data_IF_647777946627
#
_entry.id   IF_647777946627
#
_cell.length_a   1.000
_cell.length_b   1.000
_cell.length_c   1.000
_cell.angle_alpha   90.00
_cell.angle_beta   90.00
_cell.angle_gamma   90.00
#
_symmetry.space_group_name_H-M   'P 1'
#
loop_
_entity.id
_entity.type
_entity.pdbx_description
1 polymer ?
#
# COMPACT_ATOMS: atom_id res chain seq x y z
N UNK A 1 17.97 -0.41 -27.18
CA UNK A 1 16.84 0.66 -26.63
C UNK A 1 17.28 2.18 -27.30
N UNK A 2 16.13 2.61 -27.95
CA UNK A 2 15.74 3.43 -28.45
C UNK A 2 16.33 5.14 -28.29
N UNK A 3 16.97 6.04 -28.86
CA UNK A 3 17.37 6.94 -28.27
C UNK A 3 15.99 7.64 -27.70
N UNK A 4 15.32 7.78 -27.86
CA UNK A 4 13.45 8.08 -27.09
C UNK A 4 13.73 7.33 -25.91
N UNK A 5 13.90 5.99 -25.77
CA UNK A 5 13.77 5.49 -23.93
C UNK A 5 15.00 5.73 -23.84
N UNK A 6 15.87 5.77 -24.18
CA UNK A 6 17.25 6.70 -23.46
C UNK A 6 16.91 8.16 -22.87
N UNK A 7 16.20 9.12 -23.28
CA UNK A 7 15.51 10.43 -23.18
C UNK A 7 14.31 10.47 -21.83
N UNK A 8 13.85 9.29 -22.15
CA UNK A 8 12.76 8.87 -21.32
C UNK A 8 13.19 8.29 -19.66
N UNK A 9 13.82 7.17 -19.84
CA UNK A 9 14.90 6.99 -18.55
C UNK A 9 15.30 7.93 -17.54
N UNK A 10 15.95 9.02 -18.66
CA UNK A 10 17.31 9.99 -18.25
C UNK A 10 15.80 11.19 -17.42
N UNK A 11 15.08 11.39 -18.31
CA UNK A 11 13.35 12.05 -17.79
C UNK A 11 13.07 11.07 -16.83
N UNK A 12 13.16 9.94 -16.66
CA UNK A 12 12.15 9.36 -15.31
C UNK A 12 13.39 9.32 -14.11
N UNK A 13 14.41 9.25 -14.46
CA UNK A 13 15.42 9.16 -12.98
C UNK A 13 16.03 10.57 -12.65
N UNK A 14 15.59 11.62 -13.35
CA UNK A 14 16.30 12.76 -13.27
C UNK A 14 14.33 14.02 -12.60
N UNK A 15 13.35 13.37 -13.24
CA UNK A 15 12.12 13.80 -13.06
C UNK A 15 11.47 13.57 -12.40
N UNK A 16 11.42 12.03 -11.92
CA UNK A 16 10.82 11.62 -10.26
C UNK A 16 11.97 12.13 -8.62
N UNK A 17 12.93 12.43 -9.05
CA UNK A 17 13.36 13.66 -8.24
C UNK A 17 13.33 14.69 -7.88
N UNK A 18 13.16 15.34 -9.17
CA UNK A 18 12.49 17.10 -9.28
C UNK A 18 11.16 16.98 -9.28
N UNK A 19 10.96 15.85 -9.97
CA UNK A 19 8.98 15.82 -9.51
C UNK A 19 8.80 16.03 -8.09
N UNK A 20 9.28 15.55 -7.17
CA UNK A 20 9.09 15.24 -5.93
C UNK A 20 9.61 16.82 -5.33
N UNK A 21 10.81 17.13 -5.92
CA UNK A 21 11.31 18.98 -5.56
C UNK A 21 10.09 19.68 -5.77
N UNK A 22 9.57 19.53 -7.39
CA UNK A 22 8.63 20.35 -7.55
C UNK A 22 7.21 20.22 -7.23
N UNK A 23 6.82 18.63 -7.00
CA UNK A 23 5.67 18.48 -6.49
C UNK A 23 5.92 18.59 -4.80
N UNK A 24 5.50 19.40 -4.29
CA UNK A 24 6.28 19.90 -2.96
C UNK A 24 5.57 18.86 -1.95
N UNK A 25 6.02 17.71 -1.87
CA UNK A 25 5.10 16.55 -1.51
C UNK A 25 5.83 15.32 -0.74
N UNK A 26 7.06 16.23 -0.45
CA UNK A 26 8.00 15.35 1.05
C UNK A 26 6.69 14.33 2.18
N UNK A 27 7.46 13.38 2.39
CA UNK A 27 6.77 12.71 3.73
C UNK A 27 5.95 13.55 4.57
N UNK A 28 5.19 13.46 4.90
CA UNK A 28 3.98 14.14 5.67
C UNK A 28 4.45 13.65 7.62
N UNK A 29 4.55 14.82 7.83
CA UNK A 29 5.16 15.04 9.50
C UNK A 29 4.29 16.07 10.06
N UNK A 30 4.55 15.56 10.99
CA UNK A 30 3.86 17.00 11.57
C UNK A 30 5.47 18.53 12.19
N UNK A 31 4.73 19.69 12.15
CA UNK A 31 5.22 20.67 12.50
C UNK A 31 6.51 20.78 13.08
N UNK A 32 5.99 20.22 14.59
CA UNK A 32 6.81 19.76 15.60
C UNK A 32 7.78 18.97 15.42
N UNK A 33 8.08 18.29 14.48
CA UNK A 33 9.07 17.28 14.02
C UNK A 33 9.65 18.11 12.97
N UNK A 34 9.43 18.98 11.82
CA UNK A 34 9.99 19.31 11.75
C UNK A 34 10.94 20.55 12.26
N UNK A 35 10.38 21.40 13.25
CA UNK A 35 10.69 22.68 14.18
C UNK A 35 11.92 21.86 15.11
N UNK A 36 11.58 20.24 15.51
CA UNK A 36 12.53 19.50 16.46
C UNK A 36 13.78 19.59 15.79
N UNK A 37 13.43 19.02 14.34
CA UNK A 37 14.77 18.69 13.40
C UNK A 37 15.47 20.14 13.16
N UNK A 38 14.93 21.29 13.05
CA UNK A 38 15.78 22.65 12.67
C UNK A 38 16.56 23.13 14.04
N UNK A 39 15.63 23.04 15.45
CA UNK A 39 16.43 23.12 16.45
C UNK A 39 17.08 22.30 17.15
N UNK A 40 17.67 21.41 16.64
CA UNK A 40 18.59 20.19 16.88
C UNK A 40 19.88 20.56 17.14
N UNK A 41 20.69 20.83 18.29
CA UNK A 41 21.99 20.78 18.71
C UNK A 41 22.90 20.60 17.57
N UNK A 42 23.31 19.41 17.19
CA UNK A 42 24.14 18.70 16.03
C UNK A 42 23.09 17.90 15.20
N UNK A 43 23.04 18.19 14.19
CA UNK A 43 22.59 17.91 13.30
C UNK A 43 23.20 16.92 12.41
N UNK A 44 24.56 16.72 12.67
CA UNK A 44 25.55 15.91 12.08
C UNK A 44 25.57 14.92 13.06
N UNK A 45 25.27 14.97 14.18
CA UNK A 45 25.15 13.99 14.89
C UNK A 45 24.06 12.49 14.89
N UNK A 46 23.44 12.53 13.94
CA UNK A 46 22.12 12.01 13.53
C UNK A 46 23.10 10.94 12.07
N UNK A 47 23.19 9.27 12.69
CA UNK A 47 24.08 8.78 11.56
C UNK A 47 23.31 8.49 9.81
N UNK A 48 23.43 9.50 9.27
CA UNK A 48 21.92 9.57 7.94
C UNK A 48 22.93 8.51 7.12
N UNK A 49 24.41 8.25 6.67
CA UNK A 49 24.97 7.97 5.72
C UNK A 49 24.55 6.47 5.76
N UNK A 50 24.93 5.35 6.92
CA UNK A 50 24.62 4.18 7.27
C UNK A 50 23.04 3.46 6.52
N UNK A 51 22.04 4.30 7.19
CA UNK A 51 20.60 3.99 6.76
C UNK A 51 20.58 4.47 5.45
N UNK A 52 21.26 5.41 4.63
CA UNK A 52 21.07 5.96 3.42
C UNK A 52 21.47 4.88 2.41
N UNK A 53 22.38 4.62 2.56
CA UNK A 53 23.02 3.43 1.70
C UNK A 53 22.72 2.38 1.87
N UNK A 54 22.11 1.96 2.54
CA UNK A 54 21.25 0.67 3.21
C UNK A 54 19.97 0.86 2.58
N UNK A 55 19.37 1.71 2.15
CA UNK A 55 17.74 1.80 1.95
C UNK A 55 18.31 1.80 0.09
N UNK A 56 19.44 2.68 -0.32
CA UNK A 56 19.38 2.87 -1.48
C UNK A 56 20.03 1.54 -2.60
N UNK A 57 20.59 0.87 -1.80
CA UNK A 57 21.15 -0.30 -2.15
C UNK A 57 20.53 -1.38 -3.17
N UNK A 58 19.06 -1.04 -3.08
CA UNK A 58 18.17 -1.82 -3.68
C UNK A 58 17.14 -0.67 -4.99
N UNK A 59 18.00 0.26 -4.87
CA UNK A 59 16.73 1.31 -5.80
C UNK A 59 17.85 0.54 -7.10
N UNK A 60 18.78 0.20 -7.52
CA UNK A 60 19.06 0.00 -8.82
C UNK A 60 18.26 -1.44 -9.21
N UNK A 61 18.19 -2.36 -8.25
CA UNK A 61 17.37 -3.71 -8.63
C UNK A 61 15.83 -3.48 -8.56
N UNK A 62 15.26 -1.92 -8.37
CA UNK A 62 13.56 -2.62 -8.59
C UNK A 62 13.71 -1.40 -9.56
N UNK A 63 15.06 -1.06 -9.82
CA UNK A 63 15.26 -0.04 -11.62
C UNK A 63 15.01 -0.93 -12.71
N UNK A 64 16.14 -1.96 -12.29
CA UNK A 64 15.95 -2.77 -13.70
C UNK A 64 14.91 -3.49 -13.74
N UNK A 65 13.98 -4.31 -12.27
CA UNK A 65 12.45 -4.35 -12.11
C UNK A 65 11.78 -3.90 -12.94
N UNK A 66 11.40 -2.93 -12.86
CA UNK A 66 10.49 -1.70 -13.14
C UNK A 66 10.78 -2.06 -14.69
N UNK A 67 12.24 -1.38 -15.22
CA UNK A 67 11.97 -0.84 -16.80
C UNK A 67 12.18 -2.75 -17.33
N UNK A 68 12.44 -3.70 -16.86
CA UNK A 68 12.07 -5.39 -17.41
C UNK A 68 10.85 -5.52 -17.70
N UNK A 69 9.96 -5.52 -16.52
CA UNK A 69 8.74 -5.53 -16.17
C UNK A 69 7.36 -4.55 -17.13
N UNK A 70 8.15 -3.22 -16.78
CA UNK A 70 7.35 -2.41 -18.16
C UNK A 70 7.28 -3.11 -19.76
N UNK A 71 8.80 -3.20 -19.97
CA UNK A 71 8.76 -3.66 -21.18
C UNK A 71 7.98 -4.62 -21.40
N UNK A 72 7.91 -5.69 -20.80
CA UNK A 72 7.45 -7.07 -21.32
C UNK A 72 6.22 -7.09 -21.46
N UNK A 73 5.83 -6.48 -19.97
CA UNK A 73 3.61 -5.99 -19.56
C UNK A 73 3.57 -4.39 -20.25
N UNK A 74 3.52 -3.54 -21.01
CA UNK A 74 2.35 -2.44 -21.28
C UNK A 74 1.63 -2.08 -20.92
N UNK A 75 0.97 -0.81 -20.01
CA UNK A 75 0.18 -0.82 -19.46
C UNK A 75 -0.98 -1.04 -20.97
N UNK A 76 -0.39 -0.30 -21.85
CA UNK A 76 -1.41 -0.17 -23.03
C UNK A 76 -2.16 -0.98 -23.72
N UNK A 77 -1.09 -2.25 -23.33
CA UNK A 77 -1.89 -3.51 -24.08
C UNK A 77 -3.13 -4.10 -23.44
N UNK A 78 -3.54 -3.51 -22.25
CA UNK A 78 -5.07 -3.70 -21.65
C UNK A 78 -5.68 -3.03 -22.09
N UNK A 79 -5.56 -2.06 -22.84
CA UNK A 79 -6.57 -1.03 -23.97
C UNK A 79 -6.56 -1.71 -25.15
N UNK A 80 -6.24 -2.65 -25.78
CA UNK A 80 -6.34 -3.68 -26.55
C UNK A 80 -7.28 -4.49 -27.17
N UNK A 81 -7.81 -4.52 -28.22
CA UNK A 81 -8.47 -5.66 -28.39
C UNK A 81 -8.58 -6.97 -28.62
N UNK A 82 -6.97 -7.22 -28.62
CA UNK A 82 -6.32 -8.22 -28.65
C UNK A 82 -6.02 -8.02 -27.04
N UNK A 83 -6.23 -7.76 -26.29
CA UNK A 83 -6.32 -8.21 -24.41
C UNK A 83 -7.45 -8.63 -24.32
N UNK A 84 -8.68 -7.62 -25.21
CA UNK A 84 -10.13 -8.01 -24.85
C UNK A 84 -10.26 -9.43 -24.96
N UNK A 85 -10.05 -9.97 -26.12
CA UNK A 85 -10.11 -11.29 -26.61
C UNK A 85 -9.34 -12.49 -25.74
N UNK A 86 -8.69 -12.34 -24.90
CA UNK A 86 -7.95 -13.31 -24.34
C UNK A 86 -8.27 -13.91 -23.23
N UNK A 87 -8.25 -14.85 -23.10
CA UNK A 87 -9.14 -16.00 -21.67
C UNK A 87 -8.85 -15.31 -20.33
N UNK A 88 -10.04 -15.76 -19.68
CA UNK A 88 -9.83 -14.96 -18.19
C UNK A 88 -8.63 -15.42 -17.43
N UNK A 89 -8.12 -16.52 -17.65
CA UNK A 89 -6.54 -16.93 -16.71
C UNK A 89 -5.42 -15.57 -17.05
N UNK A 90 -5.56 -15.55 -17.93
CA UNK A 90 -4.76 -14.83 -18.95
C UNK A 90 -5.13 -12.86 -18.39
N UNK A 91 -6.43 -12.78 -18.31
CA UNK A 91 -6.59 -11.05 -18.08
C UNK A 91 -6.07 -11.07 -16.71
N UNK A 92 -6.78 -12.11 -15.90
CA UNK A 92 -6.55 -12.51 -14.50
C UNK A 92 -4.61 -12.23 -13.89
N UNK A 93 -4.08 -12.98 -14.54
CA UNK A 93 -2.50 -13.17 -14.41
C UNK A 93 -2.04 -11.93 -14.79
N UNK A 94 -2.30 -10.40 -16.01
CA UNK A 94 -2.06 -9.62 -16.49
C UNK A 94 -1.83 -8.40 -15.79
N UNK A 95 -2.83 -8.54 -14.79
CA UNK A 95 -3.17 -7.58 -13.63
C UNK A 95 -1.56 -7.36 -12.37
N UNK A 96 -0.93 -8.85 -12.19
CA UNK A 96 0.22 -9.45 -11.58
C UNK A 96 0.98 -8.08 -12.32
N UNK A 97 2.18 -8.31 -13.36
CA UNK A 97 2.86 -7.60 -13.89
C UNK A 97 2.68 -5.94 -13.42
N UNK A 98 1.88 -5.42 -14.38
CA UNK A 98 0.57 -4.46 -13.86
C UNK A 98 1.23 -3.95 -12.31
N UNK A 99 0.49 -4.35 -11.17
CA UNK A 99 0.40 -3.88 -10.02
C UNK A 99 2.03 -4.04 -10.03
N UNK A 100 2.45 -4.98 -10.11
CA UNK A 100 4.58 -5.19 -9.78
C UNK A 100 5.10 -4.03 -10.36
N UNK A 101 4.78 -3.45 -11.63
CA UNK A 101 5.85 -2.28 -12.67
C UNK A 101 4.89 -1.22 -11.98
N UNK A 102 4.24 -0.74 -11.14
CA UNK A 102 3.55 -0.40 -10.23
C UNK A 102 4.04 -0.13 -9.33
N UNK A 103 4.24 -0.81 -8.24
CA UNK A 103 5.25 -0.77 -7.29
C UNK A 103 6.90 -0.55 -7.32
N UNK A 104 7.42 -1.24 -8.10
CA UNK A 104 8.47 -1.22 -8.41
C UNK A 104 8.93 0.40 -8.99
N UNK A 105 8.39 1.00 -9.60
CA UNK A 105 8.24 2.56 -9.94
C UNK A 105 7.93 3.23 -8.25
N UNK A 106 7.12 2.99 -7.59
CA UNK A 106 7.23 3.92 -5.88
C UNK A 106 8.24 3.30 -5.18
N UNK A 107 8.68 2.14 -5.22
CA UNK A 107 10.10 1.86 -4.36
C UNK A 107 11.00 2.99 -5.19
N UNK A 108 11.11 2.81 -6.07
CA UNK A 108 12.24 3.62 -6.67
C UNK A 108 12.54 4.78 -6.27
N UNK A 109 11.30 5.45 -6.30
CA UNK A 109 10.97 6.88 -6.35
C UNK A 109 10.96 6.97 -4.96
N UNK A 110 10.21 6.36 -3.45
CA UNK A 110 10.54 6.43 -2.35
C UNK A 110 11.80 6.58 -2.16
N UNK A 111 12.50 5.13 -2.26
CA UNK A 111 13.55 5.15 -1.88
C UNK A 111 14.86 6.09 -1.85
N UNK A 112 14.73 6.48 -3.56
CA UNK A 112 15.88 7.98 -3.83
C UNK A 112 15.31 8.87 -2.69
N UNK A 113 13.98 9.33 -2.58
CA UNK A 113 13.52 10.53 -1.79
C UNK A 113 14.14 10.42 -0.64
N UNK A 114 14.12 8.83 0.13
CA UNK A 114 14.52 8.63 1.94
C UNK A 114 15.89 8.82 1.55
N UNK A 115 16.64 9.21 0.11
CA UNK A 115 18.11 8.76 -0.46
C UNK A 115 18.63 10.14 0.04
N UNK A 116 17.85 11.42 0.07
CA UNK A 116 18.23 12.72 -0.27
C UNK A 116 19.11 13.32 1.06
N UNK A 117 18.78 13.08 1.92
CA UNK A 117 18.44 13.67 3.37
C UNK A 117 19.48 13.50 4.50
N UNK A 118 20.84 13.48 3.58
CA UNK A 118 22.11 12.74 4.49
C UNK A 118 23.49 13.62 4.19
N UNK A 119 23.90 14.28 4.90
CA UNK A 119 25.46 14.58 5.30
C UNK A 119 26.11 13.84 6.43
N UNK A 120 27.66 13.43 6.23
CA UNK A 120 28.48 12.98 6.89
C UNK A 120 28.71 13.13 8.34
N UNK A 121 28.26 12.25 9.38
CA UNK A 121 29.11 12.28 11.18
C UNK A 121 28.63 12.97 11.92
N UNK A 122 27.94 12.00 12.71
CA UNK A 122 28.39 12.10 14.34
C UNK A 122 27.39 10.83 15.31
N UNK A 123 27.42 10.74 16.70
CA UNK A 123 26.93 9.94 17.67
C UNK A 123 25.63 9.16 17.39
N UNK A 124 25.12 8.52 18.54
CA UNK A 124 24.45 7.97 18.23
C UNK A 124 23.22 9.38 18.91
N UNK A 125 21.79 9.61 18.13
CA UNK A 125 20.68 10.19 18.06
C UNK A 125 19.78 10.04 18.89
N UNK A 126 19.04 11.11 19.43
CA UNK A 126 17.74 10.82 20.56
C UNK A 126 16.53 10.33 19.08
N UNK A 127 16.74 10.82 17.65
CA UNK A 127 16.11 11.07 17.25
C UNK A 127 16.48 10.12 15.55
N UNK A 128 15.90 9.42 14.82
CA UNK A 128 16.12 7.95 14.10
C UNK A 128 15.37 8.47 13.03
N UNK A 129 15.96 8.45 11.88
CA UNK A 129 15.55 8.22 10.42
C UNK A 129 14.48 7.53 9.89
N UNK A 130 14.37 6.27 11.20
CA UNK A 130 12.83 5.52 10.99
C UNK A 130 11.78 6.40 11.34
N UNK A 131 11.94 7.29 11.85
CA UNK A 131 10.73 8.23 12.08
C UNK A 131 10.03 9.33 10.87
N UNK A 132 10.81 9.36 9.48
CA UNK A 132 10.42 9.91 8.39
C UNK A 132 10.20 8.82 7.52
N UNK A 133 10.98 7.42 6.77
CA UNK A 133 10.35 6.36 6.62
C UNK A 133 9.14 6.02 5.76
N UNK A 134 9.12 6.49 4.12
CA UNK A 134 7.90 6.76 3.88
C UNK A 134 7.75 5.26 3.52
N UNK A 135 8.29 4.27 2.81
CA UNK A 135 7.90 2.91 2.14
C UNK A 135 8.37 2.14 3.08
N UNK A 136 8.35 0.07 3.22
CA UNK A 136 8.81 -0.65 3.39
C UNK A 136 8.56 -1.53 2.32
N UNK A 137 9.69 -1.69 1.60
CA UNK A 137 9.14 -2.74 0.38
C UNK A 137 9.20 -4.21 0.69
N UNK A 138 9.83 -4.62 2.10
CA UNK A 138 9.59 -6.33 2.26
C UNK A 138 8.30 -6.01 2.81
N UNK A 139 7.71 -5.05 3.71
CA UNK A 139 6.58 -5.19 4.42
C UNK A 139 5.70 -5.38 3.53
N UNK A 140 5.38 -4.52 2.77
CA UNK A 140 4.20 -4.58 1.96
C UNK A 140 3.96 -5.82 0.57
N UNK A 141 5.22 -6.26 0.18
CA UNK A 141 5.08 -7.37 -0.46
C UNK A 141 4.92 -8.49 0.42
N UNK A 142 5.41 -9.12 1.38
CA UNK A 142 5.50 -10.11 2.32
C UNK A 142 4.35 -10.32 3.13
N UNK A 143 3.80 -9.08 4.13
CA UNK A 143 3.00 -9.35 4.95
C UNK A 143 1.69 -10.04 4.67
N UNK A 144 0.84 -10.71 5.15
CA UNK A 144 0.17 -11.37 4.92
C UNK A 144 -1.19 -10.79 5.12
N UNK A 145 -1.46 -9.84 5.67
CA UNK A 145 -2.91 -8.69 5.91
C UNK A 145 -2.94 -7.38 4.79
N UNK A 146 -3.88 -7.62 4.74
CA UNK A 146 -4.83 -6.05 3.39
C UNK A 146 -4.37 -4.91 4.68
N UNK A 147 -4.29 -4.82 6.09
CA UNK A 147 -4.58 -3.82 6.88
C UNK A 147 -2.81 -3.45 7.02
N UNK A 148 -1.97 -4.74 7.06
CA UNK A 148 -1.04 -4.44 6.80
C UNK A 148 -0.09 -3.74 6.10
N UNK A 149 -0.34 -4.65 5.17
CA UNK A 149 0.43 -4.22 3.56
C UNK A 149 -0.12 -2.67 3.28
N UNK A 150 -1.47 -1.60 3.67
CA UNK A 150 -1.47 -0.35 3.82
C UNK A 150 -0.44 0.58 4.32
N UNK A 151 -0.03 -0.04 5.87
CA UNK A 151 0.68 0.64 6.53
C UNK A 151 2.00 0.41 6.42
N UNK A 152 2.38 -0.19 5.60
CA UNK A 152 3.57 -0.30 4.99
C UNK A 152 4.42 0.39 3.57
N UNK A 153 2.87 0.92 2.99
CA UNK A 153 2.33 1.68 1.89
C UNK A 153 2.56 3.51 1.88
N UNK A 154 3.69 4.14 1.76
CA UNK A 154 3.29 5.64 2.05
C UNK A 154 3.06 6.07 3.31
N UNK A 155 4.03 5.66 4.15
CA UNK A 155 3.64 5.47 5.43
C UNK A 155 3.37 6.78 6.31
N UNK A 156 3.89 7.61 5.84
CA UNK A 156 3.95 9.46 6.21
C UNK A 156 2.12 9.95 6.05
N UNK A 157 1.70 9.54 4.71
CA UNK A 157 0.49 9.18 3.91
C UNK A 157 -0.55 8.53 5.21
N UNK A 158 -0.25 7.52 5.15
CA UNK A 158 -1.21 6.70 6.28
C UNK A 158 -0.81 7.19 7.80
N UNK A 159 0.25 7.55 8.47
CA UNK A 159 0.18 8.50 9.40
C UNK A 159 -1.11 9.70 9.25
N UNK A 160 -0.77 10.59 8.56
CA UNK A 160 -1.68 11.58 8.18
C UNK A 160 -3.16 11.39 7.99
N UNK A 161 -3.78 10.41 7.50
CA UNK A 161 -5.01 9.67 6.90
C UNK A 161 -5.56 9.39 8.09
N UNK A 162 -4.51 8.85 9.23
CA UNK A 162 -4.88 8.27 10.80
C UNK A 162 -5.11 9.27 11.56
N UNK A 163 -4.71 10.24 11.53
CA UNK A 163 -4.46 10.90 12.67
C UNK A 163 -5.62 12.50 12.16
N UNK A 164 -5.67 12.55 11.52
CA UNK A 164 -6.71 13.90 10.79
C UNK A 164 -7.74 13.55 10.47
N UNK A 165 -7.92 12.24 9.38
CA UNK A 165 -8.78 12.03 8.55
C UNK A 165 -10.05 10.93 9.50
N UNK A 166 -9.00 9.92 9.39
CA UNK A 166 -10.04 8.76 10.18
C UNK A 166 -10.38 8.74 11.71
N UNK A 167 -9.54 9.79 12.98
CA UNK A 167 -9.92 10.14 14.09
C UNK A 167 -11.13 10.87 14.06
N UNK A 168 -11.19 12.10 13.19
CA UNK A 168 -11.82 13.40 13.01
C UNK A 168 -13.46 13.11 12.16
N UNK A 169 -13.67 11.64 11.36
CA UNK A 169 -14.36 11.13 10.80
C UNK A 169 -15.80 10.97 11.26
N UNK A 170 -16.95 11.87 10.81
CA UNK A 170 -18.12 11.85 11.63
C UNK A 170 -19.11 10.34 11.75
N UNK A 171 -18.52 9.58 11.72
CA UNK A 171 -19.07 8.47 11.87
C UNK A 171 -18.66 7.27 13.14
N UNK A 172 -19.70 6.56 13.85
CA UNK A 172 -18.91 5.96 15.05
C UNK A 172 -18.89 4.19 14.00
N UNK A 173 -19.61 3.58 12.97
CA UNK A 173 -18.60 2.53 12.61
C UNK A 173 -17.17 2.62 11.58
N UNK A 174 -16.57 1.70 12.24
CA UNK A 174 -15.76 1.31 11.13
C UNK A 174 -15.31 1.50 9.94
N UNK A 175 -16.61 0.41 9.31
CA UNK A 175 -16.70 0.62 7.59
C UNK A 175 -16.64 2.16 7.49
N UNK A 176 -17.67 2.50 7.78
CA UNK A 176 -17.74 4.10 7.58
C UNK A 176 -16.78 4.92 7.33
N UNK A 177 -16.17 4.75 8.90
CA UNK A 177 -14.65 5.70 8.97
C UNK A 177 -13.89 5.50 8.21
N UNK A 178 -13.81 3.76 7.69
CA UNK A 178 -12.67 3.47 6.53
C UNK A 178 -13.05 4.27 5.14
N UNK A 179 -14.34 4.15 4.53
CA UNK A 179 -14.97 4.63 3.71
C UNK A 179 -14.47 5.92 3.47
N UNK A 180 -15.03 6.61 4.28
CA UNK A 180 -14.81 8.15 4.42
C UNK A 180 -13.12 8.52 4.67
N UNK A 181 -12.03 8.19 4.96
CA UNK A 181 -10.91 7.80 4.75
C UNK A 181 -10.07 7.77 3.63
N UNK A 182 -10.87 6.60 2.90
CA UNK A 182 -10.46 5.91 1.60
C UNK A 182 -11.00 6.99 0.67
N UNK A 183 -12.33 7.88 0.59
CA UNK A 183 -12.92 8.59 -0.13
C UNK A 183 -11.96 9.70 -0.22
N UNK A 184 -11.32 10.54 1.22
CA UNK A 184 -10.47 11.35 0.78
C UNK A 184 -9.58 11.18 0.62
N UNK A 185 -8.96 10.52 0.34
CA UNK A 185 -7.34 9.04 -0.22
C UNK A 185 -7.46 9.45 -1.38
N UNK A 186 -9.01 8.82 -2.04
CA UNK A 186 -8.79 9.38 -3.34
C UNK A 186 -8.70 10.57 -4.37
N UNK A 187 -9.80 11.44 -3.38
CA UNK A 187 -9.73 12.97 -3.65
C UNK A 187 -8.16 13.51 -4.17
N UNK A 188 -7.37 13.14 -2.53
CA UNK A 188 -6.17 13.32 -2.26
C UNK A 188 -5.08 13.50 -3.94
N UNK A 189 -5.22 11.94 -4.23
CA UNK A 189 -4.89 11.74 -5.69
C UNK A 189 -5.11 12.32 -6.84
N UNK A 190 -6.74 12.81 -6.89
CA UNK A 190 -7.17 13.54 -8.02
C UNK A 190 -8.56 13.30 -8.34
N UNK A 191 -8.86 13.53 -9.20
CA UNK A 191 -10.88 13.63 -9.41
C UNK A 191 -11.08 12.58 -10.36
N UNK A 192 -9.93 11.92 -11.07
CA UNK A 192 -9.92 10.82 -11.58
C UNK A 192 -10.74 9.40 -11.34
N UNK A 193 -12.01 8.89 -11.87
CA UNK A 193 -12.84 7.98 -11.09
C UNK A 193 -12.21 6.81 -10.87
N UNK A 194 -11.56 6.04 -11.74
CA UNK A 194 -10.61 5.10 -11.55
C UNK A 194 -9.90 4.92 -9.74
N UNK A 195 -9.51 6.56 -9.22
CA UNK A 195 -9.11 6.46 -7.91
C UNK A 195 -10.20 6.06 -6.93
N UNK A 196 -11.43 6.49 -7.35
CA UNK A 196 -12.48 6.31 -6.00
C UNK A 196 -12.47 5.02 -6.51
N UNK A 197 -12.71 4.64 -7.45
CA UNK A 197 -13.21 2.66 -7.33
C UNK A 197 -12.19 2.18 -6.90
N UNK A 198 -10.92 2.14 -6.91
CA UNK A 198 -9.84 1.61 -6.62
C UNK A 198 -9.55 1.60 -4.71
N UNK A 199 -9.88 3.30 -4.26
CA UNK A 199 -9.56 3.22 -2.83
C UNK A 199 -11.22 2.99 -2.15
N UNK A 200 -12.33 3.23 -2.90
CA UNK A 200 -13.72 2.70 -2.12
C UNK A 200 -13.61 0.99 -2.50
N UNK A 201 -12.85 -0.06 -2.89
CA UNK A 201 -12.68 -1.24 -2.80
C UNK A 201 -11.96 -1.86 -1.03
N UNK A 202 -11.08 -1.12 -0.77
CA UNK A 202 -10.36 -1.36 0.26
C UNK A 202 -11.36 -1.57 1.50
N UNK A 203 -12.47 -0.72 1.67
CA UNK A 203 -12.60 -0.94 3.25
C UNK A 203 -13.82 -2.30 3.03
N UNK A 204 -14.13 -2.65 1.54
CA UNK A 204 -14.83 -3.72 1.61
C UNK A 204 -13.31 -5.07 2.10
N UNK A 205 -12.81 -4.97 1.64
CA UNK A 205 -11.47 -6.28 1.77
C UNK A 205 -11.11 -5.93 2.93
N UNK A 206 -11.15 -4.96 3.47
CA UNK A 206 -10.96 -4.77 5.17
C UNK A 206 -11.83 -5.33 5.74
N UNK A 207 -13.00 -5.07 5.39
CA UNK A 207 -14.18 -5.62 6.23
C UNK A 207 -14.52 -6.85 6.05
N UNK A 208 -14.05 -7.86 5.22
CA UNK A 208 -13.69 -8.78 4.51
C UNK A 208 -13.14 -9.38 5.56
N UNK A 209 -11.71 -9.01 5.25
CA UNK A 209 -10.48 -9.78 6.13
C UNK A 209 -10.78 -9.80 7.41
N UNK A 210 -11.54 -8.64 8.67
CA UNK A 210 -12.09 -8.32 9.78
C UNK A 210 -13.00 -9.17 10.26
N UNK A 211 -13.87 -9.76 9.32
CA UNK A 211 -15.05 -10.41 9.38
C UNK A 211 -14.77 -12.21 9.50
N UNK A 212 -13.48 -12.02 8.66
CA UNK A 212 -12.96 -14.21 8.42
C UNK A 212 -11.84 -14.04 9.74
N UNK A 213 -11.43 -13.10 10.18
CA UNK A 213 -10.18 -13.02 11.67
C UNK A 213 -11.24 -13.55 12.43
N UNK A 214 -12.41 -12.48 12.74
CA UNK A 214 -13.31 -12.96 13.92
C UNK A 214 -13.91 -14.20 14.10
N UNK A 215 -14.95 -14.84 12.27
CA UNK A 215 -15.30 -16.12 12.86
C UNK A 215 -14.05 -17.24 12.60
N UNK A 216 -12.95 -17.15 12.37
CA UNK A 216 -12.06 -18.04 12.58
C UNK A 216 -11.70 -17.94 13.99
N UNK A 217 -10.90 -16.93 14.46
CA UNK A 217 -10.75 -16.98 16.10
C UNK A 217 -11.88 -17.40 16.78
N UNK A 218 -12.92 -17.41 16.67
CA UNK A 218 -14.61 -18.17 17.48
C UNK A 218 -14.61 -19.79 17.23
N UNK A 219 -14.37 -19.77 16.48
CA UNK A 219 -13.86 -21.51 15.78
C UNK A 219 -12.78 -22.21 16.59
N UNK A 220 -11.80 -21.20 16.97
CA UNK A 220 -10.66 -21.75 17.58
C UNK A 220 -10.73 -21.55 18.88
N UNK A 221 -11.90 -20.87 19.44
CA UNK A 221 -11.85 -20.38 21.34
C UNK A 221 -10.63 -19.58 21.32
N UNK A 222 -10.93 -19.80 22.58
CA UNK A 222 -9.41 -18.82 23.62
C UNK A 222 -8.08 -19.14 23.46
N UNK A 223 -7.36 -20.58 22.14
CA UNK A 223 -6.32 -20.63 22.11
C UNK A 223 -5.71 -19.40 21.94
N UNK A 224 -4.34 -19.24 22.15
CA UNK A 224 -3.10 -18.36 21.72
C UNK A 224 -3.52 -18.30 20.37
N UNK A 225 -3.00 -16.55 19.81
CA UNK A 225 -2.67 -15.91 18.65
C UNK A 225 -1.53 -16.78 18.47
N UNK A 226 -1.63 -17.43 17.34
CA UNK A 226 -0.98 -18.41 16.74
C UNK A 226 0.59 -17.35 16.56
N UNK A 227 1.66 -18.18 16.87
CA UNK A 227 2.76 -17.42 16.14
C UNK A 227 3.47 -17.21 14.75
N UNK A 228 3.51 -16.19 14.16
CA UNK A 228 3.39 -15.80 12.65
C UNK A 228 3.40 -17.35 11.63
N UNK A 229 1.83 -17.33 11.25
CA UNK A 229 1.67 -18.85 10.96
C UNK A 229 2.19 -18.95 9.43
N UNK A 230 3.20 -19.98 9.46
CA UNK A 230 3.42 -20.44 8.22
C UNK A 230 3.12 -21.30 6.74
N UNK A 231 1.61 -21.70 7.84
CA UNK A 231 0.95 -22.43 7.26
C UNK A 231 0.05 -21.92 6.20
N UNK A 232 -0.30 -23.25 5.08
CA UNK A 232 -0.83 -23.58 4.00
C UNK A 232 -1.91 -22.07 3.84
N UNK A 233 -2.72 -22.06 5.14
CA UNK A 233 -3.85 -20.39 5.06
C UNK A 233 -3.33 -19.16 5.33
N UNK A 234 -2.24 -18.92 5.75
CA UNK A 234 -1.29 -17.78 5.68
C UNK A 234 -0.84 -17.29 4.23
N UNK A 235 -0.33 -18.57 3.03
CA UNK A 235 -0.27 -18.41 2.00
C UNK A 235 -1.00 -18.11 1.13
N UNK A 236 -2.39 -18.67 1.66
CA UNK A 236 -3.96 -18.44 0.69
C UNK A 236 -3.68 -16.95 1.24
N UNK A 237 -4.28 -16.18 2.08
CA UNK A 237 -4.63 -15.00 2.74
C UNK A 237 -3.34 -13.91 1.99
N UNK A 238 -1.97 -14.39 2.17
CA UNK A 238 -1.36 -13.37 1.04
C UNK A 238 -1.23 -13.27 -0.07
N UNK A 239 -2.16 -14.58 -0.61
CA UNK A 239 -2.06 -14.43 -2.17
C UNK A 239 -3.63 -13.54 -2.45
N UNK A 240 -4.23 -14.26 -1.73
CA UNK A 240 -6.24 -13.44 -1.82
C UNK A 240 -5.67 -11.63 -1.49
N UNK A 241 -4.64 -11.20 -0.70
CA UNK A 241 -4.64 -9.91 -0.55
C UNK A 241 -3.65 -9.67 -1.78
N UNK A 242 -2.65 -10.14 -2.50
CA UNK A 242 -2.04 -9.86 -3.38
C UNK A 242 -2.65 -9.56 -4.46
N UNK A 243 -3.84 -10.36 -4.72
CA UNK A 243 -4.88 -10.29 -6.23
C UNK A 243 -5.59 -9.42 -6.02
N UNK A 244 -6.23 -9.04 -4.69
CA UNK A 244 -7.29 -7.73 -4.44
C UNK A 244 -6.37 -6.52 -4.73
N UNK A 245 -5.23 -6.05 -4.43
CA UNK A 245 -4.12 -5.25 -4.86
C UNK A 245 -3.67 -4.76 -6.88
N UNK A 246 -3.62 -6.25 -6.88
CA UNK A 246 -4.02 -6.50 -8.16
C UNK A 246 -4.85 -5.81 -9.17
N UNK A 247 -5.95 -6.10 -8.36
CA UNK A 247 -7.33 -6.13 -9.00
C UNK A 247 -7.55 -4.35 -8.45
N UNK A 248 -7.23 -3.34 -7.68
CA UNK A 248 -7.65 -2.14 -7.10
C UNK A 248 -6.38 -1.19 -7.70
N UNK A 249 -4.93 -2.41 -8.14
CA UNK A 249 -4.00 -0.97 -8.92
C UNK A 249 -4.84 -0.78 -10.63
N UNK A 250 -5.55 -1.54 -11.03
CA UNK A 250 -6.27 -1.52 -12.23
C UNK A 250 -6.93 -0.43 -12.09
N UNK A 251 -7.78 -0.14 -11.44
CA UNK A 251 -8.62 1.11 -11.47
C UNK A 251 -7.91 2.47 -11.11
N UNK A 252 -6.62 2.41 -10.64
CA UNK A 252 -5.56 3.53 -10.48
C UNK A 252 -4.84 3.73 -11.30
N UNK A 253 -4.38 2.70 -12.33
CA UNK A 253 -3.69 3.15 -13.81
C UNK A 253 -4.23 3.42 -14.82
N UNK A 254 -5.79 2.50 -14.31
CA UNK A 254 -6.69 2.96 -16.15
C UNK A 254 -7.22 4.49 -15.62
N UNK A 255 -7.32 5.10 -14.52
CA UNK A 255 -8.11 6.47 -14.38
C UNK A 255 -9.41 6.69 -14.92
N UNK A 256 -9.83 6.11 -16.23
CA UNK A 256 -10.80 6.41 -16.94
C UNK A 256 -11.90 5.22 -15.85
N UNK A 257 -13.67 5.78 -15.85
CA UNK A 257 -14.34 4.64 -15.08
C UNK A 257 -14.90 3.99 -16.35
N UNK A 258 -15.00 4.60 -17.17
CA UNK A 258 -15.05 3.27 -19.19
C UNK A 258 -14.45 2.62 -19.18
N UNK A 259 -12.73 2.98 -18.89
CA UNK A 259 -11.39 1.56 -18.91
C UNK A 259 -11.57 0.79 -17.69
N UNK A 260 -11.93 1.12 -17.20
CA UNK A 260 -12.16 0.55 -15.25
C UNK A 260 -13.16 -1.02 -15.20
N UNK A 261 -14.11 0.04 -15.11
CA UNK A 261 -15.58 -1.16 -15.66
C UNK A 261 -15.37 -1.78 -16.82
N UNK A 262 -14.71 -1.73 -17.88
CA UNK A 262 -14.94 -2.74 -18.76
C UNK A 262 -13.74 -3.61 -18.61
N UNK A 263 -12.12 -3.41 -17.53
CA UNK A 263 -11.59 -4.53 -17.55
C UNK A 263 -12.19 -5.25 -16.23
N UNK A 264 -13.24 -4.13 -15.23
CA UNK A 264 -13.22 -5.47 -13.76
C UNK A 264 -14.01 -6.23 -14.64
N UNK A 265 -15.67 -5.74 -15.20
CA UNK A 265 -16.39 -6.76 -15.99
C UNK A 265 -15.73 -7.79 -17.00
N UNK A 266 -14.87 -7.84 -17.20
CA UNK A 266 -14.12 -8.90 -18.25
C UNK A 266 -13.15 -9.93 -17.48
N UNK A 267 -13.07 -9.73 -15.77
CA UNK A 267 -12.78 -10.55 -15.13
C UNK A 267 -13.96 -10.75 -13.87
N UNK A 268 -15.35 -10.30 -14.60
CA UNK A 268 -16.27 -10.86 -13.51
C UNK A 268 -16.57 -9.88 -12.54
N UNK A 269 -15.77 -8.87 -12.11
CA UNK A 269 -15.42 -8.45 -10.89
C UNK A 269 -15.57 -9.43 -9.83
N UNK A 270 -14.23 -10.49 -10.11
CA UNK A 270 -13.96 -11.49 -8.71
C UNK A 270 -13.49 -11.19 -7.48
N UNK A 271 -12.79 -9.96 -7.23
CA UNK A 271 -12.71 -9.64 -6.38
C UNK A 271 -13.57 -8.95 -5.38
N UNK A 272 -14.36 -7.75 -5.93
CA UNK A 272 -15.91 -7.67 -5.13
C UNK A 272 -16.82 -8.73 -4.88
N UNK A 273 -16.62 -9.44 -5.82
CA UNK A 273 -17.82 -11.07 -5.18
C UNK A 273 -16.84 -11.41 -4.13
N UNK A 274 -15.87 -12.05 -4.43
CA UNK A 274 -14.90 -13.02 -3.28
C UNK A 274 -14.93 -12.31 -2.56
N UNK A 275 -14.87 -11.03 -2.03
CA UNK A 275 -14.77 -9.87 -1.04
C UNK A 275 -16.40 -10.10 -0.06
N UNK A 276 -16.93 -9.56 -0.93
CA UNK A 276 -18.55 -10.04 -0.30
C UNK A 276 -18.51 -11.42 -0.06
N UNK A 277 -18.13 -12.43 -0.50
CA UNK A 277 -18.42 -14.05 0.21
C UNK A 277 -17.64 -14.09 1.16
N UNK A 278 -16.56 -13.58 1.03
CA UNK A 278 -15.86 -13.64 2.56
C UNK A 278 -16.79 -13.14 3.87
N UNK A 279 -16.68 -11.81 3.60
CA UNK A 279 -17.09 -10.90 4.29
C UNK A 279 -18.48 -11.62 5.09
N UNK A 280 -19.50 -12.04 3.91
CA UNK A 280 -21.09 -13.24 4.83
C UNK A 280 -20.62 -14.04 5.28
N UNK A 281 -19.35 -15.09 4.54
CA UNK A 281 -19.12 -16.44 5.68
C UNK A 281 -18.44 -16.27 6.95
N UNK A 282 -17.10 -15.20 7.34
CA UNK A 282 -16.71 -14.65 8.46
C UNK A 282 -18.34 -14.38 9.18
N UNK A 283 -18.86 -14.00 8.65
CA UNK A 283 -20.72 -12.99 9.80
C UNK A 283 -21.12 -14.40 9.99
N UNK A 284 -21.66 -15.36 9.23
CA UNK A 284 -22.05 -16.44 9.41
C UNK A 284 -20.94 -17.75 10.63
N UNK A 285 -19.76 -17.60 10.54
CA UNK A 285 -18.77 -18.12 11.59
C UNK A 285 -19.55 -18.02 12.90
N UNK A 286 -19.12 -18.79 13.68
CA UNK A 286 -19.54 -18.30 15.07
C UNK A 286 -18.32 -17.01 15.90
N UNK A 287 -18.87 -16.23 16.55
CA UNK A 287 -18.23 -15.38 16.55
C UNK A 287 -17.53 -15.82 18.33
N UNK A 288 -16.09 -15.30 18.36
CA UNK A 288 -15.31 -15.04 19.74
C UNK A 288 -16.31 -14.86 20.84
N UNK A 289 -16.09 -15.69 22.04
CA UNK A 289 -17.10 -15.31 23.62
C UNK A 289 -16.17 -13.87 23.76
N UNK A 290 -17.30 -13.38 24.55
CA UNK A 290 -17.14 -11.54 24.97
C UNK A 290 -15.87 -12.39 26.03
N UNK A 291 -14.96 -11.58 26.34
CA UNK A 291 -13.79 -11.56 27.13
C UNK A 291 -14.87 -11.76 28.94
N UNK A 292 -14.51 -12.39 29.78
CA UNK A 292 -15.19 -12.12 31.06
C UNK A 292 -14.88 -10.95 31.61
N UNK A 293 -16.02 -10.24 32.21
CA UNK A 293 -15.67 -9.34 32.81
C UNK A 293 -15.43 -9.03 34.06
N UNK A 294 -13.68 -8.76 34.02
CA UNK A 294 -13.00 -8.74 34.88
C UNK A 294 -13.97 -7.83 36.14
N UNK A 295 -14.36 -8.58 37.30
CA UNK A 295 -15.41 -8.31 38.45
C UNK A 295 -14.72 -7.26 38.31
N UNK A 296 -15.04 -6.19 40.11
CA UNK A 296 -14.39 -5.35 40.43
C UNK A 296 -13.42 -5.81 41.16
N UNK A 297 -12.11 -5.06 41.33
CA UNK A 297 -10.47 -5.76 41.92
C UNK A 297 -11.52 -4.76 43.10
N UNK A 298 -11.75 -5.68 44.33
CA UNK A 298 -12.06 -5.56 45.60
C UNK A 298 -10.23 -4.79 46.44
N UNK A 299 -10.44 -3.45 47.01
CA UNK A 299 -9.48 -3.62 47.32
C UNK A 299 -9.33 -3.98 48.60
#
# INVERSE_FOLDING_TARGET
MTPEEWTYLAVLLFSIPIGFVFKRGGPFFRYRTHLDWLQQPDSQAIPSWRPLVARARLVPVYGLLFLGAAWLFPLEYVRSEAFAARALPFRLFYMVPVFFVFRMRFYVAWLCADAEEGAPGAAPPEYDYETIKNIDPYGTDFCVRVRDGMRYWNMSVQWWLAQYIYKSAPFRSYVMRSGWTMLISAYWHGLHPGYYLSFLTIPLCLAAEGAMEAGLRGRRGAAPEPEPDRSWGAWLHWFLKMRAYDYMCMGFVLLELGATLQYWRSVYFCVHLGALALLLLGRALPRPAPPAAQGPHRE
#
